data_IF_325752708039
#
_entry.id   IF_325752708039
#
_cell.length_a   1.000
_cell.length_b   1.000
_cell.length_c   1.000
_cell.angle_alpha   90.00
_cell.angle_beta   90.00
_cell.angle_gamma   90.00
#
_symmetry.space_group_name_H-M   'P 1'
#
loop_
_entity.id
_entity.type
_entity.pdbx_description
1 polymer ?
#
# COMPACT_ATOMS: atom_id res chain seq x y z
N UNK A 1 1.16 32.43 16.39
CA UNK A 1 2.54 31.63 16.47
C UNK A 1 1.87 30.59 16.12
N UNK A 2 2.19 29.16 15.54
CA UNK A 2 1.63 27.72 15.57
C UNK A 2 1.67 27.22 16.62
N UNK A 3 0.26 26.71 16.72
CA UNK A 3 -0.42 25.57 17.46
C UNK A 3 0.63 24.43 17.39
N UNK A 4 0.66 23.40 18.44
CA UNK A 4 1.25 22.39 19.13
C UNK A 4 1.30 21.11 17.78
N UNK A 5 -0.43 21.36 17.09
CA UNK A 5 -0.31 20.53 15.66
C UNK A 5 0.32 21.12 14.34
N UNK A 6 0.44 22.45 14.44
CA UNK A 6 0.75 23.69 13.72
C UNK A 6 2.02 22.85 11.81
N UNK A 7 2.14 23.70 11.38
CA UNK A 7 3.06 23.31 10.39
C UNK A 7 3.21 24.64 9.45
N UNK A 8 4.79 24.10 9.67
CA UNK A 8 5.22 25.74 8.85
C UNK A 8 5.55 25.03 7.07
N UNK A 9 5.49 25.77 6.00
CA UNK A 9 6.18 25.30 5.30
C UNK A 9 6.67 26.89 4.73
N UNK A 10 8.16 26.80 3.86
CA UNK A 10 9.41 27.19 3.81
C UNK A 10 9.74 27.47 2.52
N UNK A 11 9.55 27.80 1.12
CA UNK A 11 9.63 27.58 0.39
C UNK A 11 10.90 28.69 -0.13
N UNK A 12 11.77 27.95 -0.79
CA UNK A 12 13.01 28.92 -1.00
C UNK A 12 13.89 28.54 -2.42
N UNK A 13 14.69 29.29 -3.08
CA UNK A 13 15.60 28.52 -4.32
C UNK A 13 16.54 27.45 -3.52
N UNK A 14 17.38 27.25 -4.31
CA UNK A 14 18.73 26.29 -4.14
C UNK A 14 20.10 27.48 -3.52
N UNK A 15 19.73 28.37 -3.48
CA UNK A 15 20.68 29.32 -3.48
C UNK A 15 20.85 29.06 -1.59
N UNK A 16 19.88 29.43 -0.78
CA UNK A 16 19.94 29.36 0.61
C UNK A 16 18.99 28.56 0.99
N UNK A 17 18.59 27.47 0.20
CA UNK A 17 18.06 26.06 1.18
C UNK A 17 19.02 25.54 2.28
N UNK A 18 20.10 25.21 1.47
CA UNK A 18 20.51 24.64 3.05
C UNK A 18 21.22 25.54 4.26
N UNK A 19 21.56 26.98 3.94
CA UNK A 19 21.55 27.75 5.08
C UNK A 19 20.35 27.60 6.19
N UNK A 20 18.53 27.66 5.28
CA UNK A 20 17.73 27.69 5.53
C UNK A 20 17.02 26.65 6.89
N UNK A 21 17.58 25.78 6.21
CA UNK A 21 17.75 24.57 6.52
C UNK A 21 18.12 24.34 7.89
N UNK A 22 19.40 24.84 8.26
CA UNK A 22 20.76 25.10 9.16
C UNK A 22 19.57 25.81 10.44
N UNK A 23 19.21 26.89 9.97
CA UNK A 23 18.43 27.77 10.45
C UNK A 23 17.11 27.32 11.36
N UNK A 24 16.33 26.52 10.37
CA UNK A 24 15.04 26.54 10.79
C UNK A 24 15.26 25.02 11.77
N UNK A 25 16.24 24.09 11.35
CA UNK A 25 16.91 22.84 12.63
C UNK A 25 17.05 23.72 14.33
N UNK A 26 17.57 24.94 14.11
CA UNK A 26 17.96 25.89 15.41
C UNK A 26 16.39 26.75 15.54
N UNK A 27 15.90 26.74 14.87
CA UNK A 27 14.59 27.42 15.19
C UNK A 27 13.33 26.70 15.99
N UNK A 28 13.39 25.29 15.18
CA UNK A 28 11.95 24.54 15.53
C UNK A 28 12.44 23.18 15.73
N UNK A 29 14.39 22.73 15.87
CA UNK A 29 14.05 21.39 16.50
C UNK A 29 14.57 20.57 14.97
N UNK A 30 15.66 20.20 15.27
CA UNK A 30 16.01 18.97 13.98
C UNK A 30 14.84 17.98 14.07
N UNK A 31 14.33 17.64 15.14
CA UNK A 31 13.00 16.24 15.13
C UNK A 31 12.06 16.81 15.36
N UNK A 32 11.82 18.11 14.83
CA UNK A 32 10.73 18.50 14.32
C UNK A 32 10.60 18.67 12.45
N UNK A 33 11.44 18.90 11.94
CA UNK A 33 11.69 18.33 10.92
C UNK A 33 10.89 17.41 10.12
N UNK A 34 9.77 16.78 9.37
CA UNK A 34 9.46 16.73 8.38
C UNK A 34 9.77 16.06 7.23
N UNK A 35 9.94 17.14 6.24
CA UNK A 35 9.93 16.41 4.71
C UNK A 35 10.73 17.99 3.91
N UNK A 36 11.64 17.29 2.72
CA UNK A 36 11.76 18.40 1.88
C UNK A 36 11.11 18.38 0.18
N UNK A 37 10.14 18.81 -0.15
CA UNK A 37 9.62 18.70 -1.18
C UNK A 37 10.20 19.93 -2.41
N UNK A 38 10.80 19.30 -3.70
CA UNK A 38 11.33 19.73 -4.29
C UNK A 38 10.52 19.71 -6.13
N UNK A 39 9.89 21.01 -5.80
CA UNK A 39 9.41 21.58 -6.50
C UNK A 39 9.62 21.86 -7.97
N UNK A 40 9.66 21.24 -9.14
CA UNK A 40 9.62 21.42 -10.75
C UNK A 40 8.88 22.92 -10.71
N UNK A 41 9.45 23.72 -11.14
CA UNK A 41 9.05 25.37 -11.25
C UNK A 41 8.48 25.51 -12.89
N UNK A 42 9.56 24.74 -13.94
CA UNK A 42 9.31 25.08 -15.25
C UNK A 42 9.80 23.71 -16.07
N UNK A 43 8.50 23.32 -17.15
CA UNK A 43 8.99 22.06 -17.92
C UNK A 43 10.12 22.32 -19.09
N UNK A 44 11.30 21.84 -18.80
CA UNK A 44 12.35 21.96 -19.62
C UNK A 44 12.10 21.96 -21.28
N UNK A 45 11.22 22.86 -21.76
CA UNK A 45 10.83 23.00 -23.22
C UNK A 45 11.75 24.12 -23.47
N UNK A 46 13.26 23.60 -24.89
CA UNK A 46 13.82 24.28 -25.51
C UNK A 46 15.17 23.73 -25.14
N UNK A 47 15.64 23.36 -26.81
CA UNK A 47 17.18 23.19 -27.04
C UNK A 47 17.09 24.69 -27.27
N UNK A 48 17.85 25.73 -26.71
CA UNK A 48 18.21 26.89 -26.23
C UNK A 48 18.94 27.97 -25.44
N UNK A 49 20.26 27.71 -25.71
CA UNK A 49 21.35 28.46 -24.51
C UNK A 49 22.27 27.22 -25.13
N UNK A 50 22.89 27.48 -26.15
CA UNK A 50 24.20 26.72 -26.54
C UNK A 50 25.69 26.74 -25.03
N UNK A 51 26.60 25.82 -25.97
CA UNK A 51 27.74 24.71 -25.15
C UNK A 51 28.51 26.14 -24.70
N UNK A 52 29.18 25.85 -23.45
CA UNK A 52 29.49 26.26 -22.00
C UNK A 52 29.06 26.64 -21.02
N UNK A 53 28.06 26.32 -20.22
CA UNK A 53 27.42 26.70 -18.48
C UNK A 53 28.29 24.94 -18.26
N UNK A 54 29.11 25.32 -17.20
CA UNK A 54 29.95 24.10 -16.67
C UNK A 54 28.63 23.91 -15.34
N UNK A 55 26.76 24.54 -15.64
CA UNK A 55 26.14 23.69 -14.17
C UNK A 55 24.70 23.78 -15.44
N UNK A 56 24.50 22.82 -14.65
CA UNK A 56 22.83 22.23 -15.02
C UNK A 56 22.32 23.43 -15.16
N UNK A 57 20.48 23.48 -16.14
CA UNK A 57 19.40 24.76 -16.08
C UNK A 57 18.80 24.44 -14.71
N UNK A 58 18.88 25.19 -13.77
CA UNK A 58 18.28 25.41 -12.66
C UNK A 58 16.31 25.53 -12.35
N UNK A 59 15.86 24.62 -12.54
CA UNK A 59 14.29 24.39 -12.76
C UNK A 59 13.70 23.62 -11.29
N UNK A 60 14.55 24.19 -10.33
CA UNK A 60 13.86 23.08 -9.09
C UNK A 60 13.91 24.18 -8.11
N UNK A 61 12.87 24.80 -7.02
CA UNK A 61 12.59 25.04 -5.91
C UNK A 61 12.40 23.88 -4.58
N UNK A 62 12.65 24.52 -3.57
CA UNK A 62 12.26 23.76 -2.24
C UNK A 62 11.26 24.03 -1.50
N UNK A 63 10.78 23.48 -0.91
CA UNK A 63 10.03 23.45 0.26
C UNK A 63 10.24 22.46 1.52
N UNK A 64 10.89 23.61 2.44
CA UNK A 64 10.66 22.77 3.81
C UNK A 64 9.63 22.59 4.80
N UNK A 65 9.39 21.61 5.09
CA UNK A 65 8.29 21.44 5.87
C UNK A 65 8.97 21.24 7.69
N UNK A 66 8.25 22.22 8.54
CA UNK A 66 8.17 21.41 9.83
C UNK A 66 6.96 21.65 10.90
N UNK A 67 7.31 20.82 11.86
CA UNK A 67 5.96 20.79 12.37
C UNK A 67 6.05 21.29 13.71
N UNK A 68 5.49 21.84 14.26
CA UNK A 68 5.58 22.89 15.99
C UNK A 68 6.25 22.09 17.25
N UNK A 69 5.83 20.89 17.20
CA UNK A 69 5.99 19.97 18.10
C UNK A 69 5.23 18.23 17.37
N UNK A 70 6.50 17.40 17.24
CA UNK A 70 6.34 15.98 16.58
C UNK A 70 6.11 14.99 17.95
N UNK A 71 6.66 14.86 19.39
CA UNK A 71 6.56 14.21 20.23
C UNK A 71 5.79 14.14 21.13
N UNK A 72 4.76 15.32 21.22
CA UNK A 72 3.72 15.67 22.13
C UNK A 72 2.36 15.06 21.88
N UNK A 73 1.36 14.85 23.22
CA UNK A 73 0.67 14.11 22.78
C UNK A 73 -0.61 15.02 21.51
N UNK A 74 -0.80 16.39 22.26
CA UNK A 74 -1.19 16.58 20.76
C UNK A 74 -0.40 17.37 19.84
N UNK A 75 0.64 17.17 19.65
CA UNK A 75 1.98 17.26 17.99
C UNK A 75 0.93 16.55 17.02
N UNK A 76 1.65 17.37 15.74
CA UNK A 76 1.27 16.73 14.42
C UNK A 76 1.54 15.22 14.79
N UNK A 77 0.66 14.46 14.16
CA UNK A 77 0.42 13.14 13.83
C UNK A 77 0.72 12.58 12.67
N UNK A 78 0.13 12.84 11.75
CA UNK A 78 0.10 12.52 10.36
C UNK A 78 -0.32 13.72 9.18
N UNK A 79 0.11 13.35 8.18
CA UNK A 79 -0.73 14.52 6.80
C UNK A 79 -2.43 13.10 6.52
N UNK A 80 -2.91 14.09 5.98
CA UNK A 80 -4.81 13.03 5.62
C UNK A 80 -4.24 11.84 4.42
N UNK A 81 -4.68 11.38 4.56
CA UNK A 81 -3.75 10.02 3.49
C UNK A 81 -5.20 10.22 2.20
N UNK A 82 -4.43 11.20 1.46
CA UNK A 82 -5.26 11.57 0.14
C UNK A 82 -5.50 10.56 -0.63
N UNK A 83 -6.58 9.76 -1.14
CA UNK A 83 -6.64 8.92 -2.39
C UNK A 83 -7.74 9.36 -3.13
N UNK A 84 -7.14 9.41 -4.27
CA UNK A 84 -8.28 9.57 -4.94
C UNK A 84 -9.15 8.35 -5.15
N UNK A 85 -10.70 8.56 -4.35
CA UNK A 85 -11.70 7.00 -4.68
C UNK A 85 -11.72 7.40 -5.90
N UNK A 86 -12.47 6.37 -6.71
CA UNK A 86 -12.76 6.14 -8.05
C UNK A 86 -13.74 5.15 -7.94
N UNK A 87 -15.02 5.14 -8.01
CA UNK A 87 -16.19 3.78 -8.28
C UNK A 87 -14.93 2.53 -9.10
N UNK A 88 -15.75 1.92 -8.73
CA UNK A 88 -14.63 0.23 -9.46
C UNK A 88 -15.28 -0.06 -10.66
N UNK A 89 -16.41 0.08 -11.14
CA UNK A 89 -16.98 -0.38 -11.91
C UNK A 89 -16.48 0.68 -13.02
N UNK A 90 -16.66 2.10 -13.02
CA UNK A 90 -16.36 3.08 -13.87
C UNK A 90 -14.33 2.94 -14.03
N UNK A 91 -13.61 2.60 -13.30
CA UNK A 91 -12.41 2.11 -13.43
C UNK A 91 -12.01 0.46 -14.37
N UNK A 92 -13.17 0.11 -13.78
CA UNK A 92 -13.07 -1.22 -14.74
C UNK A 92 -13.09 -1.51 -16.00
N UNK A 93 -14.31 -0.23 -16.57
CA UNK A 93 -14.47 0.52 -17.38
C UNK A 93 -13.47 1.02 -18.65
N UNK A 94 -12.82 1.74 -17.61
CA UNK A 94 -11.38 2.54 -17.80
C UNK A 94 -10.26 1.43 -18.63
N UNK A 95 -10.19 0.76 -17.84
CA UNK A 95 -9.16 -0.87 -18.02
C UNK A 95 -9.07 -1.06 -19.14
N UNK A 96 -10.33 -1.66 -19.20
CA UNK A 96 -11.00 -2.03 -20.88
C UNK A 96 -10.70 -1.42 -21.93
N UNK A 97 -11.23 -0.35 -22.27
CA UNK A 97 -10.92 0.81 -22.92
C UNK A 97 -9.72 1.23 -23.36
N UNK A 98 -8.44 0.86 -22.55
CA UNK A 98 -7.29 0.97 -22.44
C UNK A 98 -6.77 0.11 -22.55
N UNK A 99 -7.32 -1.12 -22.53
CA UNK A 99 -6.44 -2.86 -22.95
C UNK A 99 -5.82 -2.59 -21.80
N UNK A 100 -6.00 -2.82 -20.41
CA UNK A 100 -5.08 -3.06 -19.24
C UNK A 100 -5.94 -4.38 -18.90
N UNK A 101 -4.91 -5.11 -18.07
CA UNK A 101 -5.63 -6.22 -17.51
C UNK A 101 -6.06 -5.89 -15.99
N UNK A 102 -7.28 -6.25 -15.27
CA UNK A 102 -7.30 -6.27 -13.92
C UNK A 102 -7.58 -7.73 -13.43
N UNK A 103 -6.58 -7.61 -12.27
CA UNK A 103 -6.08 -8.85 -11.49
C UNK A 103 -7.12 -9.34 -10.70
N UNK A 104 -7.91 -8.88 -9.73
CA UNK A 104 -8.75 -9.06 -8.80
C UNK A 104 -9.98 -10.27 -9.79
N UNK A 105 -10.02 -11.20 -10.03
CA UNK A 105 -10.52 -12.61 -10.57
C UNK A 105 -10.86 -13.24 -10.40
N UNK A 106 -10.71 -13.57 -9.44
CA UNK A 106 -11.00 -15.11 -8.29
C UNK A 106 -11.54 -14.34 -7.08
N UNK A 107 -12.24 -15.61 -6.46
CA UNK A 107 -13.18 -15.53 -5.39
C UNK A 107 -12.65 -16.98 -4.33
N UNK A 108 -12.20 -16.55 -3.50
CA UNK A 108 -11.99 -17.67 -2.48
C UNK A 108 -13.09 -18.33 -1.52
N UNK A 109 -14.38 -19.16 -1.89
CA UNK A 109 -15.25 -19.02 -1.64
C UNK A 109 -15.48 -19.92 -0.17
N UNK A 110 -14.62 -20.81 -0.30
CA UNK A 110 -13.95 -21.37 0.88
C UNK A 110 -12.75 -21.83 1.63
N UNK A 111 -11.80 -21.54 2.64
CA UNK A 111 -10.63 -21.91 3.19
C UNK A 111 -10.76 -23.58 3.31
N UNK A 112 -11.76 -24.53 3.06
CA UNK A 112 -11.73 -25.59 3.80
C UNK A 112 -11.58 -25.80 5.13
N UNK A 113 -10.98 -27.08 5.67
CA UNK A 113 -10.11 -27.60 6.51
C UNK A 113 -9.33 -27.05 7.14
N UNK A 114 -8.84 -26.92 7.94
CA UNK A 114 -7.38 -25.58 8.90
C UNK A 114 -6.99 -26.47 9.45
N UNK A 115 -6.02 -27.00 9.09
CA UNK A 115 -4.72 -27.82 9.84
C UNK A 115 -3.69 -27.43 10.41
N UNK A 116 -3.10 -27.23 11.70
CA UNK A 116 -1.75 -26.80 11.97
C UNK A 116 -0.85 -27.59 11.47
N UNK A 117 0.13 -26.72 11.48
CA UNK A 117 1.61 -27.60 10.43
C UNK A 117 2.65 -27.26 11.59
N UNK A 118 2.98 -26.04 11.89
CA UNK A 118 4.22 -25.79 12.99
C UNK A 118 4.13 -24.28 13.08
N UNK A 119 4.63 -23.66 14.31
CA UNK A 119 5.23 -22.59 14.79
C UNK A 119 6.56 -22.00 13.87
N UNK A 120 6.88 -20.49 13.26
CA UNK A 120 7.96 -20.41 12.79
C UNK A 120 8.12 -19.32 14.02
N UNK A 121 9.51 -18.44 14.23
CA UNK A 121 9.78 -17.16 14.53
C UNK A 121 9.81 -16.44 13.21
N UNK A 122 9.44 -15.29 13.60
CA UNK A 122 9.47 -14.07 13.10
C UNK A 122 11.26 -13.36 12.95
N UNK A 123 11.40 -12.38 12.36
CA UNK A 123 13.16 -11.88 12.70
C UNK A 123 13.33 -10.77 13.80
N UNK A 124 12.25 -11.25 14.90
CA UNK A 124 12.33 -10.65 16.23
C UNK A 124 12.40 -11.78 17.25
N UNK A 125 11.82 -13.08 16.70
CA UNK A 125 11.63 -14.23 17.98
C UNK A 125 10.24 -14.30 18.24
N UNK A 126 9.60 -13.14 17.50
CA UNK A 126 7.74 -13.79 17.87
C UNK A 126 7.06 -14.96 17.09
N UNK A 127 6.22 -15.67 17.48
CA UNK A 127 5.52 -16.69 17.04
C UNK A 127 4.83 -16.72 15.64
N UNK A 128 5.09 -17.39 14.72
CA UNK A 128 4.22 -17.09 13.24
C UNK A 128 3.80 -18.64 13.31
N UNK A 129 2.02 -18.98 13.49
CA UNK A 129 1.43 -20.12 13.43
C UNK A 129 1.17 -20.19 11.89
N UNK A 130 1.77 -21.63 11.74
CA UNK A 130 1.66 -21.78 10.27
C UNK A 130 0.41 -22.53 10.28
N UNK A 131 -0.29 -22.82 9.40
CA UNK A 131 -1.64 -23.88 8.49
C UNK A 131 -1.78 -24.28 7.11
N UNK A 132 -2.15 -25.35 7.11
CA UNK A 132 -2.47 -25.90 5.98
C UNK A 132 -4.06 -26.01 6.07
N UNK A 133 -4.57 -25.84 4.94
CA UNK A 133 -5.94 -25.92 4.16
C UNK A 133 -5.92 -26.58 3.50
N UNK A 134 -7.23 -27.88 3.65
CA UNK A 134 -7.25 -28.69 2.36
C UNK A 134 -8.98 -28.76 1.66
N UNK A 135 -9.71 -28.72 0.70
CA UNK A 135 -10.74 -28.63 0.41
C UNK A 135 -11.34 -27.08 -0.06
N UNK A 136 -10.12 -26.11 -0.58
CA UNK A 136 -10.23 -25.14 -0.78
C UNK A 136 -10.90 -24.91 -1.82
N UNK A 137 -12.10 -23.73 -1.89
CA UNK A 137 -12.84 -23.53 -3.14
C UNK A 137 -12.33 -22.35 -3.90
N UNK A 138 -12.06 -22.06 -4.86
CA UNK A 138 -11.57 -21.14 -5.29
C UNK A 138 -11.85 -21.08 -6.89
N UNK A 139 -12.90 -19.99 -7.12
CA UNK A 139 -13.46 -19.90 -8.68
C UNK A 139 -13.17 -18.64 -9.42
N UNK A 140 -13.06 -18.16 -10.23
CA UNK A 140 -13.20 -17.52 -11.27
C UNK A 140 -14.37 -16.33 -11.38
N UNK A 141 -14.62 -15.62 -10.91
CA UNK A 141 -15.58 -14.30 -10.67
C UNK A 141 -16.52 -14.26 -12.07
N UNK A 142 -16.11 -14.80 -13.69
CA UNK A 142 -16.94 -15.20 -14.65
C UNK A 142 -17.85 -16.63 -14.15
N UNK A 143 -17.18 -17.60 -13.60
CA UNK A 143 -17.72 -18.53 -13.08
C UNK A 143 -18.98 -18.60 -12.47
N UNK A 144 -18.63 -18.08 -11.02
CA UNK A 144 -19.54 -17.53 -10.50
C UNK A 144 -20.67 -16.83 -10.70
N UNK A 145 -20.52 -15.69 -11.40
CA UNK A 145 -21.65 -14.93 -12.45
C UNK A 145 -22.47 -15.92 -13.18
N UNK A 146 -21.83 -16.59 -14.11
CA UNK A 146 -22.87 -17.25 -14.82
C UNK A 146 -23.51 -18.34 -14.02
N UNK A 147 -23.17 -18.88 -13.02
CA UNK A 147 -23.63 -19.88 -11.97
C UNK A 147 -25.07 -19.32 -10.90
N UNK A 148 -24.73 -18.08 -10.39
CA UNK A 148 -25.68 -17.94 -9.62
C UNK A 148 -26.29 -16.22 -10.39
N UNK A 149 -26.35 -16.10 -11.74
CA UNK A 149 -26.99 -15.46 -12.76
C UNK A 149 -26.83 -13.84 -12.06
N UNK A 150 -25.44 -13.09 -11.78
CA UNK A 150 -25.37 -12.04 -11.14
C UNK A 150 -24.84 -11.28 -12.48
N UNK A 151 -24.69 -10.04 -12.62
CA UNK A 151 -24.22 -8.68 -13.31
C UNK A 151 -22.75 -8.92 -12.76
N UNK A 152 -21.51 -8.74 -13.17
CA UNK A 152 -20.33 -8.31 -12.67
C UNK A 152 -20.24 -7.43 -11.35
N UNK A 153 -21.35 -6.20 -11.42
CA UNK A 153 -21.30 -5.50 -10.41
C UNK A 153 -21.70 -6.55 -9.15
N UNK A 154 -23.28 -7.31 -9.40
CA UNK A 154 -23.69 -7.53 -7.84
C UNK A 154 -22.63 -9.15 -7.33
N UNK A 155 -21.85 -9.39 -8.41
CA UNK A 155 -20.88 -10.48 -7.98
C UNK A 155 -19.64 -9.45 -7.17
N UNK A 156 -19.38 -8.40 -7.73
CA UNK A 156 -18.54 -7.60 -6.85
C UNK A 156 -18.99 -7.48 -5.66
N UNK A 157 -20.35 -6.83 -5.37
CA UNK A 157 -20.63 -6.72 -4.71
C UNK A 157 -21.01 -7.33 -3.30
N UNK A 158 -21.32 -8.93 -3.87
CA UNK A 158 -21.72 -9.88 -2.97
C UNK A 158 -20.80 -10.39 -2.45
N UNK A 159 -19.69 -10.72 -3.51
CA UNK A 159 -18.14 -11.38 -2.73
C UNK A 159 -17.11 -10.44 -2.59
N UNK A 160 -17.48 -9.26 -2.11
CA UNK A 160 -15.88 -8.39 -2.23
C UNK A 160 -15.23 -8.51 -0.73
N UNK A 161 -15.33 -9.07 0.42
CA UNK A 161 -14.54 -9.49 1.31
C UNK A 161 -13.84 -10.80 0.90
N UNK A 162 -14.30 -11.53 -0.28
CA UNK A 162 -13.23 -12.66 -0.43
C UNK A 162 -12.95 -12.75 -1.67
N UNK A 163 -13.00 -11.40 -2.97
CA UNK A 163 -12.11 -11.27 -4.12
C UNK A 163 -11.23 -11.09 -4.00
N UNK A 164 -10.15 -11.66 -4.63
CA UNK A 164 -8.56 -11.71 -4.60
C UNK A 164 -7.54 -11.76 -5.80
N UNK A 165 -6.39 -11.59 -5.51
CA UNK A 165 -5.30 -11.77 -6.70
C UNK A 165 -4.57 -12.53 -6.11
N UNK A 166 -3.51 -13.10 -7.10
CA UNK A 166 -2.29 -13.86 -6.55
C UNK A 166 -1.45 -12.79 -6.97
N UNK A 167 -0.17 -12.71 -5.57
CA UNK A 167 0.70 -11.84 -5.78
C UNK A 167 2.01 -12.73 -5.65
N UNK A 168 2.98 -12.00 -6.41
CA UNK A 168 4.12 -12.85 -6.00
C UNK A 168 4.92 -11.00 -4.81
N UNK A 169 4.52 -11.53 -3.73
CA UNK A 169 4.47 -10.35 -2.75
C UNK A 169 6.38 -10.80 -2.07
N UNK A 170 7.15 -10.15 -2.15
CA UNK A 170 8.57 -10.08 -1.53
C UNK A 170 8.78 -9.76 -0.03
N UNK A 171 8.60 -10.51 1.04
CA UNK A 171 8.48 -10.39 2.43
C UNK A 171 9.46 -11.33 2.79
N UNK A 172 10.35 -11.21 4.23
CA UNK A 172 10.80 -11.82 5.09
C UNK A 172 9.94 -12.83 5.63
N UNK A 173 9.08 -12.42 5.78
CA UNK A 173 7.77 -13.18 6.20
C UNK A 173 7.65 -14.68 5.13
N UNK A 174 7.28 -14.65 4.22
CA UNK A 174 6.82 -15.20 3.24
C UNK A 174 8.09 -16.30 2.82
N UNK A 175 9.86 -16.07 2.71
CA UNK A 175 10.70 -16.44 3.05
C UNK A 175 10.43 -17.49 3.97
N UNK A 176 10.73 -17.27 5.60
CA UNK A 176 10.81 -18.19 6.35
C UNK A 176 9.54 -19.18 6.11
N UNK A 177 8.20 -19.08 5.45
CA UNK A 177 7.40 -19.64 5.42
C UNK A 177 7.75 -20.74 4.70
N UNK A 178 8.37 -20.03 3.08
CA UNK A 178 9.17 -20.85 1.70
C UNK A 178 10.07 -21.94 2.56
N UNK A 179 11.22 -21.42 2.92
CA UNK A 179 12.15 -21.91 3.59
C UNK A 179 11.84 -23.55 4.97
N UNK A 180 10.53 -22.83 5.82
CA UNK A 180 10.16 -23.39 7.01
C UNK A 180 9.01 -24.79 6.72
N UNK A 181 8.48 -24.62 5.18
CA UNK A 181 7.22 -25.78 5.06
C UNK A 181 7.44 -26.28 3.86
N UNK A 182 7.70 -27.43 4.09
CA UNK A 182 7.88 -28.25 2.89
C UNK A 182 6.72 -29.09 2.22
N UNK A 183 6.20 -29.33 1.29
CA UNK A 183 5.07 -30.17 0.70
C UNK A 183 4.51 -29.20 -0.21
N UNK A 184 3.42 -30.11 -0.87
CA UNK A 184 2.61 -29.38 -1.66
C UNK A 184 1.49 -29.04 -1.25
N UNK A 185 0.61 -27.40 -0.67
CA UNK A 185 0.03 -27.77 -0.40
C UNK A 185 -0.93 -26.20 -1.55
N UNK A 186 -2.27 -26.91 -1.38
CA UNK A 186 -2.85 -26.41 -1.94
C UNK A 186 -3.42 -24.87 -1.52
N UNK A 187 -3.24 -24.41 -0.27
CA UNK A 187 -3.43 -23.08 0.62
C UNK A 187 -2.87 -23.70 2.05
N UNK A 188 -1.91 -22.39 2.12
CA UNK A 188 -0.99 -22.40 3.40
C UNK A 188 -2.03 -20.76 4.04
N UNK A 189 -2.16 -20.58 5.54
CA UNK A 189 -2.03 -19.43 6.40
C UNK A 189 -1.23 -19.41 7.06
N UNK A 190 -0.62 -17.92 7.57
CA UNK A 190 -0.29 -17.69 8.45
C UNK A 190 -0.79 -16.64 9.36
N UNK A 191 -0.60 -17.07 11.12
CA UNK A 191 -0.83 -15.88 11.54
C UNK A 191 -0.38 -15.27 13.05
N UNK A 192 0.46 -14.10 12.69
CA UNK A 192 1.33 -13.32 13.17
C UNK A 192 0.61 -11.91 14.17
N UNK A 193 1.34 -11.23 14.83
CA UNK A 193 1.24 -9.91 14.79
C UNK A 193 2.18 -9.18 14.28
N UNK A 194 1.55 -8.12 13.63
CA UNK A 194 2.77 -7.23 12.98
C UNK A 194 3.36 -6.24 13.58
N UNK A 195 4.35 -6.14 13.65
CA UNK A 195 5.15 -5.02 14.76
C UNK A 195 4.97 -3.42 14.10
N UNK A 196 4.68 -3.50 12.74
CA UNK A 196 4.52 -2.05 11.79
C UNK A 196 3.39 -2.38 10.83
N UNK A 197 3.27 -1.04 10.44
CA UNK A 197 1.73 -1.21 9.09
C UNK A 197 0.78 -1.00 9.62
N UNK A 198 -0.43 -1.21 8.75
CA UNK A 198 -1.67 -0.72 8.78
C UNK A 198 -2.58 -1.77 9.88
N UNK A 199 -1.48 -3.24 10.33
CA UNK A 199 -2.47 -3.96 11.35
C UNK A 199 -1.10 -4.14 12.04
N UNK A 200 -0.26 -3.33 12.22
CA UNK A 200 0.22 -3.67 14.04
C UNK A 200 -0.09 -3.82 15.22
N UNK A 201 0.12 -4.87 16.32
CA UNK A 201 -0.55 -5.12 17.38
C UNK A 201 -1.56 -5.76 16.91
N UNK A 202 -2.14 -6.17 16.05
CA UNK A 202 -3.27 -6.57 15.71
C UNK A 202 -2.77 -8.21 15.19
N UNK A 203 -3.30 -9.38 15.74
CA UNK A 203 -3.66 -10.36 15.12
C UNK A 203 -3.72 -10.36 13.50
N UNK A 204 -2.85 -11.03 12.63
CA UNK A 204 -3.16 -11.01 10.89
C UNK A 204 -3.11 -12.30 10.36
N UNK A 205 -3.64 -12.46 9.49
CA UNK A 205 -3.69 -13.51 8.57
C UNK A 205 -3.30 -13.50 7.38
N UNK A 206 -2.40 -13.94 7.20
CA UNK A 206 -1.84 -14.35 5.85
C UNK A 206 -2.07 -15.00 4.84
N UNK A 207 -2.98 -15.23 3.51
CA UNK A 207 -2.95 -16.38 2.84
C UNK A 207 -1.38 -16.41 1.88
N UNK A 208 -1.18 -17.68 1.36
CA UNK A 208 0.10 -18.17 0.28
C UNK A 208 -0.65 -19.15 -0.28
N UNK A 209 -0.26 -19.27 -1.76
CA UNK A 209 -0.98 -20.43 -2.31
C UNK A 209 -0.14 -20.82 -3.55
N UNK A 210 0.21 -22.59 -3.49
CA UNK A 210 0.84 -23.16 -4.57
C UNK A 210 2.03 -23.34 -3.56
N UNK A 211 3.21 -23.85 -4.23
CA UNK A 211 4.21 -24.32 -4.10
C UNK A 211 5.42 -23.26 -4.26
N UNK A 212 5.46 -22.11 -4.89
CA UNK A 212 5.79 -20.60 -4.46
C UNK A 212 5.54 -19.79 -3.95
N UNK A 213 4.59 -19.85 -2.96
CA UNK A 213 3.95 -19.35 -1.31
C UNK A 213 3.69 -17.87 -2.27
N UNK A 214 2.81 -17.80 -3.96
CA UNK A 214 1.91 -16.60 -3.92
C UNK A 214 1.11 -16.06 -2.75
N UNK A 215 1.55 -15.00 -2.49
CA UNK A 215 0.89 -14.26 -1.42
C UNK A 215 -1.02 -14.06 -1.84
N UNK A 216 -2.10 -14.18 -1.11
CA UNK A 216 -3.07 -13.68 -1.58
C UNK A 216 -3.31 -12.11 -0.67
N UNK A 217 -3.64 -11.10 -2.08
CA UNK A 217 -3.88 -9.97 -1.78
C UNK A 217 -5.70 -9.86 -1.86
N UNK A 218 -6.13 -9.23 -1.52
CA UNK A 218 -7.41 -9.13 -1.05
C UNK A 218 -8.10 -7.95 -1.94
N UNK A 219 -9.41 -7.28 -2.52
CA UNK A 219 -10.15 -6.42 -2.52
C UNK A 219 -10.18 -5.39 -1.78
N UNK A 220 -10.39 -6.06 -0.93
CA UNK A 220 -10.88 -5.01 0.62
C UNK A 220 -9.40 -4.80 0.99
N UNK A 221 -8.61 -4.77 0.72
CA UNK A 221 -7.10 -4.13 1.18
C UNK A 221 -7.23 -2.78 0.10
N UNK A 222 -7.90 -2.38 -1.15
CA UNK A 222 -7.35 -1.47 -1.55
C UNK A 222 -8.86 -0.99 -2.12
N UNK A 223 -9.57 -1.09 -1.61
CA UNK A 223 -11.02 -1.12 -1.76
C UNK A 223 -11.99 -0.62 -0.68
N UNK A 224 -13.17 0.15 -0.72
CA UNK A 224 -14.33 0.34 0.02
C UNK A 224 -15.86 -0.03 -0.69
N UNK A 225 -16.25 -1.20 0.08
CA UNK A 225 -17.41 -1.48 -0.27
C UNK A 225 -18.57 -0.29 0.82
N UNK A 226 -19.64 -0.07 0.06
CA UNK A 226 -21.00 0.65 0.53
C UNK A 226 -22.29 -0.43 -0.27
N UNK A 227 -23.54 -0.65 0.56
CA UNK A 227 -24.51 -1.37 0.28
C UNK A 227 -24.62 -1.42 -1.42
N UNK A 228 -24.36 0.06 -2.17
CA UNK A 228 -24.98 -0.22 -3.40
C UNK A 228 -23.77 0.17 -4.32
N UNK A 229 -22.12 0.22 -3.75
CA UNK A 229 -21.07 0.65 -4.53
C UNK A 229 -19.92 0.38 -4.11
N UNK A 230 -18.54 0.12 -4.61
CA UNK A 230 -17.16 -0.32 -4.22
C UNK A 230 -16.59 0.95 -5.13
N UNK A 231 -15.98 1.82 -3.99
CA UNK A 231 -14.57 2.47 -4.56
C UNK A 231 -13.49 2.40 -4.01
N UNK A 232 -12.85 2.31 -4.99
CA UNK A 232 -11.23 1.66 -5.16
C UNK A 232 -10.22 3.13 -4.83
N UNK A 233 -9.36 2.71 -4.09
CA UNK A 233 -8.16 3.84 -3.36
C UNK A 233 -7.60 3.81 -4.60
N UNK A 234 -7.15 4.86 -4.83
CA UNK A 234 -5.89 5.01 -5.76
C UNK A 234 -4.96 6.27 -5.29
N UNK A 235 -3.88 5.62 -4.37
CA UNK A 235 -2.87 6.27 -3.84
C UNK A 235 -2.05 7.34 -4.95
N UNK A 236 -2.55 8.65 -4.64
CA UNK A 236 -1.92 9.62 -5.01
C UNK A 236 -0.33 9.73 -4.33
N UNK A 237 0.72 9.21 -5.39
CA UNK A 237 2.20 9.61 -4.99
C UNK A 237 2.26 11.06 -5.00
#
# INVERSE_FOLDING_TARGET
>A
MLKEDGLVFIQCDDNEQAYLKVLADEVFGRENYLNQVSVKMKQTSGASGGGEDKRLKKNIEYILIYTKNMNSENGFKKFNDFYDEVELFEYLETMKQLKKSWKYTRILKSVGTKEHIKTLTDGSGEPIEVYTHKGVVLEPIKKVMEEENLTEAECYLKYFDKIMRDTNAQSSIRTRVMEGVTGDHELLSIEYVPRSGKNKNKVTTVYYKGAKCDQIAWLSDIAVKRERWIRKFEQLL
#
